data_IF_206916206764
#
_entry.id   IF_206916206764
#
_cell.length_a   1.000
_cell.length_b   1.000
_cell.length_c   1.000
_cell.angle_alpha   90.00
_cell.angle_beta   90.00
_cell.angle_gamma   90.00
#
_symmetry.space_group_name_H-M   'P 1'
#
loop_
_entity.id
_entity.type
_entity.pdbx_description
1 polymer ?
#
# COMPACT_ATOMS: atom_id res chain seq x y z
N UNK A 1 -16.36 -7.13 5.45
CA UNK A 1 -17.14 -8.35 6.00
C UNK A 1 -16.03 -9.16 6.69
N UNK A 2 -16.52 -10.28 7.85
CA UNK A 2 -15.35 -10.87 8.96
C UNK A 2 -16.25 -11.85 8.89
N UNK A 3 -15.62 -13.20 8.90
CA UNK A 3 -16.22 -14.52 9.54
C UNK A 3 -14.99 -15.31 10.14
N UNK A 4 -14.72 -16.03 11.27
CA UNK A 4 -14.63 -17.40 11.55
C UNK A 4 -14.63 -18.65 11.43
N UNK A 5 -13.61 -19.15 11.49
CA UNK A 5 -13.09 -20.80 11.48
C UNK A 5 -12.88 -21.25 12.73
N UNK A 6 -13.40 -22.03 13.26
CA UNK A 6 -12.69 -22.41 13.99
C UNK A 6 -12.45 -24.45 14.20
N UNK A 7 -11.31 -24.64 14.47
CA UNK A 7 -11.09 -25.86 14.57
C UNK A 7 -11.30 -26.58 15.31
N UNK A 8 -11.24 -28.02 15.06
CA UNK A 8 -12.08 -29.04 16.16
C UNK A 8 -10.73 -29.81 17.33
N UNK A 9 -9.86 -29.57 16.87
CA UNK A 9 -8.79 -29.85 17.76
C UNK A 9 -8.36 -28.95 19.37
N UNK A 10 -8.27 -29.30 20.35
CA UNK A 10 -8.06 -29.20 21.43
C UNK A 10 -7.56 -27.29 21.54
N UNK A 11 -8.01 -26.26 21.64
CA UNK A 11 -7.84 -24.61 21.22
C UNK A 11 -6.72 -24.79 22.14
N UNK A 12 -5.62 -24.17 21.30
CA UNK A 12 -4.03 -23.46 21.36
C UNK A 12 -4.43 -22.05 21.94
N UNK A 13 -5.46 -21.31 21.70
CA UNK A 13 -5.52 -20.42 21.48
C UNK A 13 -5.02 -19.07 20.44
N UNK A 14 -4.55 -19.82 19.46
CA UNK A 14 -3.47 -19.18 18.21
C UNK A 14 -4.83 -18.42 17.42
N UNK A 15 -4.58 -17.28 17.14
CA UNK A 15 -5.90 -16.93 15.73
C UNK A 15 -5.04 -16.31 15.07
N UNK A 16 -4.75 -16.86 13.41
CA UNK A 16 -4.33 -15.82 12.66
C UNK A 16 -5.68 -14.90 11.41
N UNK A 17 -5.24 -13.93 11.87
CA UNK A 17 -6.60 -12.89 9.90
C UNK A 17 -5.94 -13.53 8.89
N UNK A 18 -6.84 -13.27 7.94
CA UNK A 18 -6.17 -14.13 6.67
C UNK A 18 -7.07 -12.86 5.58
N UNK A 19 -5.95 -12.25 5.15
CA UNK A 19 -6.84 -11.23 4.20
C UNK A 19 -7.08 -10.81 3.15
N UNK A 20 -8.12 -10.50 2.64
CA UNK A 20 -8.31 -9.63 1.23
C UNK A 20 -8.68 -9.00 0.80
N UNK A 21 -8.57 -7.79 -0.09
CA UNK A 21 -8.89 -6.74 -0.34
C UNK A 21 -9.88 -7.13 -1.69
N UNK A 22 -11.39 -6.32 -1.30
CA UNK A 22 -12.25 -6.79 -2.60
C UNK A 22 -12.88 -5.51 -3.13
N UNK A 23 -12.31 -4.31 -3.23
CA UNK A 23 -12.52 -3.33 -4.16
C UNK A 23 -12.42 -3.02 -5.44
N UNK A 24 -13.14 -2.35 -6.24
CA UNK A 24 -12.73 -2.37 -7.53
C UNK A 24 -12.31 -0.85 -8.16
N UNK A 25 -11.54 -0.56 -8.66
CA UNK A 25 -11.17 0.42 -9.03
C UNK A 25 -11.87 1.12 -10.44
N UNK A 26 -12.12 2.40 -10.52
CA UNK A 26 -12.88 3.78 -11.54
C UNK A 26 -12.11 3.28 -12.83
N UNK A 27 -12.40 2.18 -13.53
CA UNK A 27 -11.25 2.04 -14.83
C UNK A 27 -12.36 1.31 -15.47
N UNK A 28 -12.28 1.73 -16.79
CA UNK A 28 -12.85 0.80 -18.27
C UNK A 28 -12.64 -0.17 -18.14
N UNK A 29 -13.49 -1.53 -17.83
CA UNK A 29 -12.98 -3.03 -18.86
C UNK A 29 -12.52 -2.78 -20.03
N UNK A 30 -11.57 -3.00 -20.43
CA UNK A 30 -11.30 -3.25 -22.12
C UNK A 30 -11.21 -4.56 -22.65
N UNK A 31 -11.37 -5.52 -21.81
CA UNK A 31 -11.00 -7.11 -22.04
C UNK A 31 -12.48 -7.37 -23.11
N UNK A 32 -11.85 -8.54 -23.64
CA UNK A 32 -13.16 -9.08 -24.74
C UNK A 32 -12.41 -10.45 -24.24
N UNK A 33 -13.49 -10.66 -23.32
CA UNK A 33 -13.92 -12.01 -22.34
C UNK A 33 -14.83 -12.22 -22.32
N UNK A 34 -15.55 -13.09 -21.50
CA UNK A 34 -16.51 -13.30 -21.05
C UNK A 34 -17.02 -13.25 -19.76
N UNK A 35 -15.52 -13.10 -18.60
CA UNK A 35 -15.69 -12.41 -17.56
C UNK A 35 -15.47 -10.52 -17.14
N UNK A 36 -15.35 -10.40 -18.77
CA UNK A 36 -15.24 -8.68 -18.25
C UNK A 36 -16.03 -7.87 -17.35
N UNK A 37 -16.25 -6.45 -17.43
CA UNK A 37 -17.03 -5.98 -16.03
C UNK A 37 -18.09 -5.65 -16.91
N UNK A 38 -19.09 -5.75 -16.49
CA UNK A 38 -20.34 -5.85 -17.07
C UNK A 38 -20.80 -4.33 -16.59
N UNK A 39 -20.27 -3.50 -15.36
CA UNK A 39 -20.41 -2.18 -14.94
C UNK A 39 -19.55 -1.23 -15.74
N UNK A 40 -20.45 -0.74 -16.35
CA UNK A 40 -19.24 0.51 -17.06
C UNK A 40 -18.49 1.61 -16.07
N UNK A 41 -17.32 1.89 -16.42
CA UNK A 41 -16.43 2.68 -15.37
C UNK A 41 -15.65 1.62 -13.77
N UNK A 42 -16.17 0.44 -14.19
CA UNK A 42 -15.67 0.10 -12.76
C UNK A 42 -14.81 -1.34 -13.14
N UNK A 43 -13.98 -2.00 -12.65
CA UNK A 43 -13.06 -2.87 -13.28
C UNK A 43 -12.02 -3.51 -11.90
N UNK A 44 -11.93 -4.73 -11.44
CA UNK A 44 -11.14 -5.26 -10.80
C UNK A 44 -9.74 -5.22 -11.57
N UNK A 45 -8.86 -4.06 -11.52
CA UNK A 45 -7.72 -3.79 -12.75
C UNK A 45 -6.41 -4.12 -11.15
N UNK A 46 -6.26 -4.35 -10.18
CA UNK A 46 -5.39 -4.50 -9.32
C UNK A 46 -5.42 -6.00 -8.90
N UNK A 47 -6.18 -7.01 -9.29
CA UNK A 47 -6.36 -8.16 -8.91
C UNK A 47 -7.23 -8.42 -7.79
N UNK A 48 -8.16 -7.85 -6.69
CA UNK A 48 -8.44 -7.80 -5.86
C UNK A 48 -9.70 -8.77 -5.91
N UNK A 49 -10.11 -9.37 -6.88
CA UNK A 49 -11.30 -10.41 -7.37
C UNK A 49 -10.67 -11.25 -7.27
N UNK A 50 -9.03 -11.61 -7.67
CA UNK A 50 -8.63 -12.99 -7.42
C UNK A 50 -8.21 -13.23 -6.00
N UNK A 51 -7.57 -11.98 -5.14
CA UNK A 51 -7.21 -12.21 -3.69
C UNK A 51 -8.93 -12.44 -3.36
N UNK A 52 -10.36 -11.60 -3.45
CA UNK A 52 -11.43 -12.65 -2.64
C UNK A 52 -11.63 -14.13 -3.19
N UNK A 53 -10.84 -14.54 -4.05
CA UNK A 53 -11.08 -16.01 -4.64
C UNK A 53 -10.00 -16.57 -3.89
N UNK A 54 -8.85 -16.32 -3.92
CA UNK A 54 -8.19 -17.11 -2.81
C UNK A 54 -8.74 -17.55 -1.51
N UNK A 55 -8.76 -16.09 -1.39
CA UNK A 55 -9.94 -16.07 0.24
C UNK A 55 -10.81 -17.29 0.65
N UNK A 56 -11.75 -17.11 -0.24
CA UNK A 56 -13.25 -17.62 -0.47
C UNK A 56 -12.46 -19.33 -0.46
N UNK A 57 -11.82 -19.75 -1.33
CA UNK A 57 -10.85 -21.29 -1.73
C UNK A 57 -10.33 -21.22 -0.33
N UNK A 58 -9.39 -20.66 0.32
CA UNK A 58 -8.87 -21.35 1.56
C UNK A 58 -9.97 -21.60 2.62
N UNK A 59 -11.28 -20.30 3.19
CA UNK A 59 -12.39 -20.46 3.52
C UNK A 59 -12.43 -21.97 3.68
N UNK A 60 -13.28 -22.23 2.61
CA UNK A 60 -13.93 -23.78 2.34
C UNK A 60 -12.97 -24.98 2.25
N UNK A 61 -11.52 -24.86 1.97
CA UNK A 61 -11.15 -26.13 2.09
C UNK A 61 -10.48 -26.37 3.68
N UNK A 62 -10.38 -25.22 4.96
CA UNK A 62 -10.03 -24.94 6.09
C UNK A 62 -11.33 -25.33 6.97
N UNK A 63 -12.60 -24.99 6.62
CA UNK A 63 -13.53 -25.20 6.89
C UNK A 63 -14.03 -26.82 6.85
N UNK A 64 -13.62 -27.42 5.83
CA UNK A 64 -13.85 -28.71 5.76
C UNK A 64 -12.89 -29.32 6.44
N UNK A 65 -11.82 -28.86 6.79
CA UNK A 65 -10.34 -30.10 7.54
C UNK A 65 -10.44 -29.10 8.78
N UNK A 66 -11.02 -28.69 9.44
CA UNK A 66 -11.38 -28.34 11.03
C UNK A 66 -10.21 -29.49 11.73
N UNK A 67 -10.63 -30.74 11.47
CA UNK A 67 -10.27 -31.56 12.47
C UNK A 67 -8.61 -31.43 12.31
N UNK A 68 -8.22 -30.84 11.57
CA UNK A 68 -6.40 -31.07 11.17
C UNK A 68 -5.58 -30.28 12.08
N UNK A 69 -6.56 -29.04 12.63
CA UNK A 69 -5.78 -28.29 14.16
C UNK A 69 -6.82 -27.44 14.85
N UNK A 70 -6.32 -26.97 15.72
CA UNK A 70 -6.72 -25.43 16.70
C UNK A 70 -6.89 -24.64 16.69
N UNK A 71 -7.40 -23.82 17.60
CA UNK A 71 -7.52 -22.35 17.70
C UNK A 71 -8.42 -21.91 16.32
N UNK A 72 -8.35 -20.99 15.52
CA UNK A 72 -9.06 -20.00 14.98
C UNK A 72 -8.67 -19.33 13.84
N UNK A 73 -9.03 -19.04 12.62
CA UNK A 73 -8.82 -18.42 11.32
C UNK A 73 -10.07 -17.53 11.32
N UNK A 74 -9.40 -16.22 11.09
CA UNK A 74 -10.18 -14.84 10.75
C UNK A 74 -10.07 -14.47 9.37
N UNK A 75 -10.83 -14.52 8.86
CA UNK A 75 -11.06 -13.97 7.60
C UNK A 75 -11.53 -12.50 7.72
N UNK A 76 -10.78 -11.77 6.55
CA UNK A 76 -11.04 -10.31 7.14
C UNK A 76 -11.07 -10.14 5.17
N UNK A 77 -12.52 -9.30 4.65
CA UNK A 77 -12.52 -9.16 3.73
C UNK A 77 -12.47 -7.25 3.75
N UNK A 78 -11.52 -7.14 3.04
CA UNK A 78 -11.15 -5.30 3.66
C UNK A 78 -11.28 -4.39 2.16
N UNK A 79 -12.47 -3.25 2.26
CA UNK A 79 -12.84 -2.70 1.30
C UNK A 79 -12.17 -1.33 1.01
N UNK A 80 -12.26 -0.74 0.21
CA UNK A 80 -11.19 0.24 -0.34
C UNK A 80 -10.14 0.57 0.34
N UNK A 81 -8.96 -0.47 -0.57
CA UNK A 81 -7.63 -0.55 -0.45
C UNK A 81 -7.26 0.95 -1.10
N UNK A 82 -7.55 1.01 -2.51
CA UNK A 82 -7.08 1.65 -3.38
C UNK A 82 -7.75 3.29 -2.87
N UNK A 83 -7.97 3.85 -2.06
CA UNK A 83 -8.95 4.60 -1.53
C UNK A 83 -8.53 5.27 -0.79
N UNK A 84 -8.86 4.96 0.97
CA UNK A 84 -8.81 5.43 2.33
C UNK A 84 -8.11 4.46 3.30
N UNK A 85 -7.90 3.57 2.63
CA UNK A 85 -7.10 2.38 3.39
C UNK A 85 -7.63 1.59 3.88
N UNK A 86 -9.02 1.10 4.08
CA UNK A 86 -10.36 0.29 4.54
C UNK A 86 -9.48 -0.71 6.15
N UNK A 87 -8.27 -1.04 5.43
CA UNK A 87 -7.28 -1.78 7.08
C UNK A 87 -7.68 -0.84 8.50
N UNK A 88 -7.29 0.15 7.90
CA UNK A 88 -7.19 1.55 9.20
C UNK A 88 -8.90 1.68 9.74
N UNK A 89 -9.59 1.72 9.12
CA UNK A 89 -11.21 1.90 9.61
C UNK A 89 -11.18 0.18 10.24
N UNK A 90 -11.25 -0.89 10.01
CA UNK A 90 -11.52 -2.18 10.05
C UNK A 90 -10.56 -1.98 11.50
N UNK A 91 -9.33 -1.81 11.61
CA UNK A 91 -8.58 -1.58 13.03
C UNK A 91 -9.40 -0.94 14.10
N UNK A 92 -9.56 0.23 13.74
CA UNK A 92 -10.56 1.09 14.67
C UNK A 92 -11.78 0.63 14.91
N UNK A 93 -12.70 -0.20 14.31
CA UNK A 93 -13.95 -1.43 14.61
C UNK A 93 -13.61 -2.08 15.24
N UNK A 94 -12.44 -2.79 15.74
CA UNK A 94 -11.76 -3.61 16.38
C UNK A 94 -11.79 -5.30 15.55
N UNK A 95 -11.29 -5.01 14.29
CA UNK A 95 -11.36 -6.14 13.50
C UNK A 95 -10.29 -7.36 14.09
N UNK A 96 -9.12 -6.37 15.26
CA UNK A 96 -8.00 -7.50 15.33
C UNK A 96 -8.72 -7.83 16.62
N UNK A 97 -9.79 -7.61 17.15
CA UNK A 97 -10.64 -7.67 18.39
C UNK A 97 -11.10 -9.00 18.28
N UNK A 98 -11.70 -9.24 19.19
CA UNK A 98 -13.01 -10.52 19.58
C UNK A 98 -12.89 -11.67 18.65
N UNK A 99 -12.21 -12.68 18.29
CA UNK A 99 -11.01 -13.01 19.07
C UNK A 99 -9.46 -11.78 18.71
N UNK A 100 -8.98 -11.74 19.79
CA UNK A 100 -7.15 -11.04 19.45
C UNK A 100 -6.63 -11.76 18.33
N UNK A 101 -6.47 -11.10 17.34
CA UNK A 101 -5.47 -11.53 16.38
C UNK A 101 -4.06 -11.93 16.31
N UNK A 102 -3.29 -12.88 16.62
CA UNK A 102 -2.16 -12.89 16.48
C UNK A 102 -1.19 -12.49 15.66
N UNK A 103 -1.02 -12.79 14.52
CA UNK A 103 -0.60 -12.41 13.14
C UNK A 103 -1.42 -12.73 11.88
N UNK A 104 -1.10 -11.62 11.08
CA UNK A 104 -1.74 -11.42 9.86
C UNK A 104 -1.14 -11.70 8.28
N UNK A 105 -1.80 -12.75 7.94
CA UNK A 105 -1.49 -13.36 6.59
C UNK A 105 -2.36 -12.48 4.88
N UNK A 106 -1.05 -12.12 4.35
CA UNK A 106 -2.19 -11.38 2.65
C UNK A 106 -1.36 -11.62 1.61
N UNK A 107 -1.76 -11.71 0.62
CA UNK A 107 -1.12 -11.66 -1.12
C UNK A 107 -1.30 -10.13 -2.08
N UNK A 108 -0.73 -10.28 -2.49
CA UNK A 108 -1.26 -9.31 -3.75
C UNK A 108 -0.58 -10.14 -5.35
N UNK A 109 -1.62 -10.08 -6.02
CA UNK A 109 -1.39 -10.38 -7.49
C UNK A 109 -0.60 -9.92 -8.45
N UNK A 110 0.55 -10.37 -8.88
CA UNK A 110 1.79 -9.29 -9.15
C UNK A 110 1.85 -10.10 -10.84
N UNK A 111 1.49 -9.24 -11.88
CA UNK A 111 2.07 -9.08 -12.98
C UNK A 111 3.27 -9.31 -13.63
N UNK A 112 4.49 -8.93 -12.78
CA UNK A 112 5.19 -8.75 -13.01
C UNK A 112 6.39 -10.51 -13.10
N UNK A 113 5.99 -10.89 -12.22
CA UNK A 113 6.16 -12.08 -12.67
C UNK A 113 5.00 -13.39 -12.82
N UNK A 114 5.75 -14.36 -13.28
CA UNK A 114 4.71 -15.46 -13.66
C UNK A 114 4.21 -16.44 -13.31
N UNK A 115 2.80 -16.55 -13.42
CA UNK A 115 1.82 -17.52 -12.61
C UNK A 115 2.44 -18.98 -12.15
N UNK A 116 2.84 -19.45 -11.45
CA UNK A 116 3.36 -20.61 -10.45
C UNK A 116 4.82 -20.29 -9.61
N UNK A 117 4.96 -18.80 -9.81
CA UNK A 117 5.93 -18.67 -8.72
C UNK A 117 5.37 -17.55 -7.74
N UNK A 118 5.94 -17.15 -6.59
CA UNK A 118 5.65 -16.34 -5.65
C UNK A 118 7.33 -15.57 -5.05
N UNK A 119 6.76 -13.84 -4.79
CA UNK A 119 8.06 -13.39 -4.22
C UNK A 119 7.79 -12.70 -2.90
N UNK A 120 8.66 -13.24 -1.97
CA UNK A 120 8.81 -12.62 -0.79
C UNK A 120 10.04 -11.88 -0.27
N UNK A 121 9.20 -10.74 0.76
CA UNK A 121 10.71 -9.90 0.92
C UNK A 121 10.37 -10.18 2.89
N UNK A 122 11.98 -9.97 3.29
CA UNK A 122 12.12 -9.77 5.02
C UNK A 122 12.31 -8.23 5.17
N UNK A 123 11.28 -7.48 6.19
CA UNK A 123 11.55 -6.45 6.44
C UNK A 123 10.86 -4.99 5.52
N UNK A 124 10.80 -4.30 5.21
CA UNK A 124 10.18 -3.67 3.99
C UNK A 124 10.03 -4.01 3.04
N UNK A 125 8.64 -3.86 2.20
CA UNK A 125 8.13 -4.60 1.12
C UNK A 125 7.82 -3.16 0.13
N UNK A 126 7.14 -2.06 1.05
CA UNK A 126 5.97 -1.09 0.44
C UNK A 126 6.86 0.26 1.37
N UNK A 127 6.33 1.30 0.59
CA UNK A 127 6.91 2.64 0.44
C UNK A 127 5.73 3.18 1.53
N UNK A 128 5.74 3.45 2.85
CA UNK A 128 4.96 4.66 3.80
C UNK A 128 4.06 5.54 2.66
N UNK A 129 3.43 6.32 2.73
CA UNK A 129 2.97 7.47 1.74
C UNK A 129 2.12 8.92 3.03
N UNK A 130 2.61 10.07 2.43
CA UNK A 130 1.92 11.36 3.15
C UNK A 130 1.67 12.53 2.05
N UNK A 131 0.55 12.13 1.68
CA UNK A 131 0.31 13.65 0.73
C UNK A 131 0.19 14.94 1.37
N UNK A 132 0.94 15.73 0.58
CA UNK A 132 0.87 17.24 1.23
C UNK A 132 0.34 18.15 0.71
N UNK A 133 -0.35 19.33 1.24
CA UNK A 133 -0.46 20.77 0.93
C UNK A 133 0.11 21.54 1.43
N UNK A 134 0.53 22.87 0.62
CA UNK A 134 1.05 23.79 0.90
C UNK A 134 0.36 25.00 0.33
N UNK A 135 0.13 25.99 1.33
CA UNK A 135 -0.77 27.58 1.00
C UNK A 135 0.05 28.62 1.01
N UNK A 136 0.73 29.20 0.14
CA UNK A 136 1.72 30.15 0.70
C UNK A 136 0.92 31.92 0.22
N UNK A 137 0.88 32.12 1.50
CA UNK A 137 -0.18 33.49 1.58
C UNK A 137 1.30 34.60 1.22
N UNK A 138 0.73 35.78 0.28
CA UNK A 138 1.75 37.15 0.04
C UNK A 138 0.62 38.73 0.09
N UNK A 139 1.16 39.30 0.02
CA UNK A 139 0.30 40.32 -1.29
C UNK A 139 0.47 40.44 -2.50
N UNK A 140 -0.80 40.93 -3.34
CA UNK A 140 -0.98 40.89 -4.39
C UNK A 140 -0.39 42.05 -5.25
N UNK A 141 -0.09 42.46 -5.82
CA UNK A 141 0.39 43.77 -6.29
C UNK A 141 0.17 44.13 -8.36
N UNK A 142 0.32 44.92 -8.74
CA UNK A 142 0.63 45.31 -10.02
C UNK A 142 2.53 44.54 -10.08
N UNK A 143 2.24 43.91 -11.29
CA UNK A 143 3.56 43.29 -11.55
C UNK A 143 4.86 44.20 -11.69
N UNK A 144 4.32 45.72 -12.19
CA UNK A 144 5.50 46.60 -12.60
C UNK A 144 5.85 47.47 -10.99
N UNK A 145 5.18 46.66 -9.52
CA UNK A 145 5.47 47.45 -8.41
C UNK A 145 5.83 46.27 -7.43
N UNK A 146 6.90 45.37 -7.25
CA UNK A 146 7.13 44.54 -6.72
C UNK A 146 7.15 44.38 -5.36
N UNK A 147 8.37 45.75 -5.25
CA UNK A 147 8.23 46.42 -3.53
C UNK A 147 7.36 46.94 -2.75
N UNK A 148 5.92 47.06 -3.33
CA UNK A 148 4.42 46.92 -2.98
C UNK A 148 3.97 46.21 -2.47
N UNK A 149 4.80 44.76 -2.51
CA UNK A 149 4.26 43.02 -2.62
C UNK A 149 4.99 42.30 -2.11
N UNK A 150 4.07 41.12 -1.38
CA UNK A 150 5.03 39.80 -1.00
C UNK A 150 4.52 39.12 -2.18
N UNK A 151 5.64 38.52 -3.10
CA UNK A 151 4.98 37.66 -4.04
C UNK A 151 5.27 36.17 -4.23
N UNK A 152 4.01 35.35 -3.24
CA UNK A 152 4.13 34.02 -3.18
C UNK A 152 4.57 33.14 -4.31
N UNK A 153 4.81 33.66 -5.71
CA UNK A 153 5.10 32.65 -6.56
C UNK A 153 6.90 32.42 -6.59
N UNK A 154 7.36 33.89 -5.62
CA UNK A 154 8.76 33.63 -5.84
C UNK A 154 8.79 32.69 -4.33
N UNK A 155 8.29 33.55 -3.55
CA UNK A 155 8.10 32.57 -2.31
C UNK A 155 8.27 30.99 -2.44
N UNK A 156 7.39 30.59 -3.54
CA UNK A 156 7.13 29.10 -3.60
C UNK A 156 7.89 28.28 -4.66
N UNK A 157 8.72 29.24 -5.16
CA UNK A 157 9.78 28.73 -5.77
C UNK A 157 10.98 28.05 -4.94
N UNK A 158 11.29 29.14 -4.59
CA UNK A 158 11.94 28.64 -3.16
C UNK A 158 12.08 27.63 -2.02
N UNK A 159 10.70 27.38 -1.86
CA UNK A 159 10.08 26.24 -0.92
C UNK A 159 9.94 25.30 -1.86
N UNK A 160 9.87 24.71 -2.96
CA UNK A 160 10.14 23.61 -3.85
C UNK A 160 11.39 23.58 -4.05
N UNK A 161 12.21 24.34 -4.18
CA UNK A 161 13.89 24.03 -4.15
C UNK A 161 14.47 23.66 -2.82
N UNK A 162 13.92 24.28 -1.98
CA UNK A 162 14.92 23.61 -0.43
C UNK A 162 14.03 22.56 -0.05
N UNK A 163 12.42 22.12 -0.50
CA UNK A 163 12.45 20.86 0.01
C UNK A 163 13.05 19.87 -0.65
N UNK A 164 13.83 19.82 -1.94
CA UNK A 164 14.65 19.09 -2.05
C UNK A 164 16.13 18.21 -1.38
N UNK A 165 16.36 19.49 -0.55
CA UNK A 165 17.68 19.12 0.05
C UNK A 165 17.13 17.77 1.19
N UNK A 166 15.63 17.27 1.23
CA UNK A 166 15.37 16.51 2.54
C UNK A 166 15.63 15.41 2.36
N UNK A 167 15.86 14.91 0.72
CA UNK A 167 16.21 13.77 0.48
C UNK A 167 17.93 13.73 0.09
N UNK A 168 18.22 14.89 -0.74
CA UNK A 168 19.63 15.36 -1.06
C UNK A 168 20.73 14.75 -0.22
N UNK A 169 20.28 15.31 1.17
CA UNK A 169 21.09 15.79 2.13
C UNK A 169 20.63 15.77 3.63
N UNK A 170 19.30 15.04 4.37
CA UNK A 170 19.25 14.99 5.27
C UNK A 170 18.89 13.04 5.47
N UNK A 171 18.26 12.62 4.36
CA UNK A 171 17.94 11.28 4.38
C UNK A 171 19.05 10.44 3.73
N UNK A 172 19.50 9.38 4.97
CA UNK A 172 20.60 8.30 4.63
C UNK A 172 20.67 8.07 2.97
N UNK A 173 22.11 7.92 1.95
CA UNK A 173 21.83 7.86 1.13
C UNK A 173 21.30 6.59 0.79
N UNK A 174 21.62 5.38 1.75
CA UNK A 174 20.88 3.96 1.35
C UNK A 174 19.05 3.80 1.89
N UNK A 175 18.67 4.13 2.50
CA UNK A 175 17.23 4.43 2.43
C UNK A 175 16.27 5.35 1.06
N UNK A 176 15.52 4.32 0.06
CA UNK A 176 15.05 5.22 -0.44
C UNK A 176 13.66 5.72 -0.16
N UNK A 177 13.83 7.25 -0.54
CA UNK A 177 12.98 7.96 -0.28
C UNK A 177 12.73 9.24 -1.60
N UNK A 178 11.55 9.68 -1.42
CA UNK A 178 10.92 10.58 -2.64
C UNK A 178 10.00 11.66 -1.73
N UNK A 179 10.39 12.47 -1.91
CA UNK A 179 9.72 14.14 -1.67
C UNK A 179 9.32 14.82 -3.19
N UNK A 180 7.70 14.52 -3.50
CA UNK A 180 7.96 15.36 -4.98
C UNK A 180 7.15 16.60 -5.23
N UNK A 181 7.01 17.69 -5.58
CA UNK A 181 5.81 18.46 -5.66
C UNK A 181 5.29 18.00 -7.16
N UNK A 182 3.81 17.70 -7.03
CA UNK A 182 3.26 17.29 -7.87
C UNK A 182 2.22 18.30 -8.75
N UNK A 183 2.26 19.36 -8.13
CA UNK A 183 1.20 20.39 -9.12
C UNK A 183 1.79 21.91 -8.28
N UNK A 184 1.32 22.97 -8.79
CA UNK A 184 1.75 24.73 -8.28
C UNK A 184 0.97 24.97 -9.24
N UNK A 185 -0.39 25.85 -8.26
CA UNK A 185 -1.37 26.21 -8.58
C UNK A 185 -1.26 28.09 -8.46
N UNK A 186 -1.33 28.76 -9.31
CA UNK A 186 -1.25 30.58 -8.64
C UNK A 186 -1.19 31.52 -9.94
N UNK A 187 -1.40 32.33 -9.27
CA UNK A 187 -1.48 33.63 -10.58
C UNK A 187 -3.02 33.54 -12.24
N UNK A 188 -2.63 34.76 -12.22
CA UNK A 188 -3.85 34.86 -13.51
C UNK A 188 -3.41 35.15 -14.69
N UNK A 189 -2.58 36.77 -14.55
CA UNK A 189 -2.55 37.49 -15.75
C UNK A 189 -0.79 37.55 -15.21
N UNK A 190 -0.06 38.17 -16.30
CA UNK A 190 1.76 38.30 -16.52
C UNK A 190 2.21 39.37 -15.51
N UNK A 191 0.97 40.42 -15.20
CA UNK A 191 1.48 41.67 -15.03
C UNK A 191 0.66 41.76 -13.42
N UNK A 192 0.07 40.33 -13.23
CA UNK A 192 -0.24 40.66 -11.44
C UNK A 192 0.56 39.94 -10.67
N UNK A 193 0.78 39.99 -9.61
CA UNK A 193 1.46 39.45 -8.48
C UNK A 193 0.28 39.22 -7.45
N UNK A 194 0.02 37.55 -7.56
CA UNK A 194 -1.35 37.37 -6.63
C UNK A 194 -0.61 37.25 -4.98
N UNK A 195 -2.08 36.86 -4.17
CA UNK A 195 -1.82 36.93 -3.34
C UNK A 195 -2.27 35.39 -2.50
N UNK A 196 -1.95 34.33 -3.33
CA UNK A 196 -1.66 32.67 -2.80
C UNK A 196 -1.03 32.11 -3.96
N UNK A 197 0.01 31.25 -3.67
CA UNK A 197 0.10 29.81 -4.36
C UNK A 197 -0.36 28.17 -3.59
N UNK A 198 -0.68 27.40 -4.44
CA UNK A 198 -0.87 26.44 -4.05
C UNK A 198 -0.13 25.45 -4.61
N UNK A 199 0.88 24.82 -3.59
CA UNK A 199 1.14 23.35 -4.17
C UNK A 199 1.02 21.93 -3.29
N UNK A 200 0.80 21.33 -4.32
CA UNK A 200 0.27 19.78 -3.92
C UNK A 200 1.85 19.02 -3.97
N UNK A 201 1.89 17.84 -3.29
CA UNK A 201 3.02 16.73 -3.29
C UNK A 201 2.81 15.30 -2.67
N UNK A 202 3.74 14.52 -2.44
CA UNK A 202 3.68 13.72 -2.00
C UNK A 202 4.95 13.25 -0.87
N UNK A 203 5.56 12.57 -0.25
CA UNK A 203 6.18 11.88 0.97
C UNK A 203 6.01 10.59 0.63
N UNK A 204 7.22 9.76 0.00
CA UNK A 204 7.51 8.40 0.07
C UNK A 204 8.97 8.13 0.45
N UNK A 205 8.46 7.41 1.64
CA UNK A 205 9.59 6.74 2.41
C UNK A 205 9.49 5.38 3.45
N UNK A 206 10.88 4.52 3.80
CA UNK A 206 10.87 2.77 3.58
C UNK A 206 11.04 2.68 5.43
N UNK A 207 11.25 3.95 6.14
CA UNK A 207 11.39 3.88 7.41
C UNK A 207 10.20 4.55 8.26
N UNK A 208 9.99 4.41 9.41
CA UNK A 208 9.05 4.94 9.96
C UNK A 208 10.19 6.54 10.75
N UNK A 209 11.58 6.52 10.79
CA UNK A 209 12.38 7.62 11.15
C UNK A 209 12.06 8.78 10.31
N UNK A 210 12.31 7.73 8.81
CA UNK A 210 12.44 8.86 7.50
C UNK A 210 11.15 9.41 7.34
N UNK A 211 10.46 8.66 7.67
CA UNK A 211 9.05 9.37 7.71
C UNK A 211 8.76 10.51 8.16
N UNK A 212 8.81 10.30 10.07
CA UNK A 212 8.44 11.45 10.75
C UNK A 212 9.57 12.39 10.60
N UNK A 213 11.09 12.29 10.23
CA UNK A 213 11.77 13.05 9.80
C UNK A 213 11.00 14.44 8.43
N UNK A 214 10.94 13.56 7.51
CA UNK A 214 10.44 14.21 6.29
C UNK A 214 9.19 14.88 6.55
N UNK A 215 8.11 13.94 7.18
CA UNK A 215 7.07 14.82 7.37
C UNK A 215 7.35 16.57 8.40
N UNK A 216 8.58 16.20 9.08
CA UNK A 216 8.77 17.32 9.88
C UNK A 216 9.20 18.36 9.76
N UNK A 217 10.11 18.06 8.58
CA UNK A 217 11.11 18.62 7.71
C UNK A 217 10.26 19.62 6.68
N UNK A 218 9.50 19.26 5.83
CA UNK A 218 8.81 19.33 4.68
C UNK A 218 7.78 21.00 5.29
N UNK A 219 7.24 20.22 6.57
CA UNK A 219 7.07 21.95 7.25
C UNK A 219 7.31 22.71 7.81
N UNK A 220 8.88 22.49 8.34
CA UNK A 220 9.59 23.43 9.01
C UNK A 220 10.42 23.98 7.56
N UNK A 221 10.70 23.55 6.52
CA UNK A 221 11.67 24.05 5.14
C UNK A 221 10.68 25.22 4.94
N UNK A 222 9.18 24.80 4.64
CA UNK A 222 8.01 25.49 3.83
C UNK A 222 7.69 27.14 4.99
N UNK A 223 7.65 26.62 6.42
CA UNK A 223 7.38 28.03 6.87
C UNK A 223 8.42 28.75 7.31
N UNK A 224 9.53 27.77 7.31
CA UNK A 224 10.71 28.82 7.82
C UNK A 224 11.18 29.76 6.02
N UNK A 225 10.98 29.34 5.14
CA UNK A 225 11.57 30.57 3.71
C UNK A 225 10.05 31.52 3.45
N UNK A 226 9.13 31.10 3.81
CA UNK A 226 7.66 32.12 4.13
C UNK A 226 8.04 33.27 5.08
N UNK A 227 8.84 32.47 5.94
CA UNK A 227 8.63 33.65 7.15
C UNK A 227 9.91 34.72 6.97
N UNK A 228 10.90 33.77 6.03
CA UNK A 228 12.19 34.64 6.05
C UNK A 228 12.09 35.98 5.08
N UNK A 229 10.77 35.32 4.18
CA UNK A 229 10.41 36.55 2.77
C UNK A 229 8.75 36.91 2.77
N UNK A 230 8.78 37.25 4.52
CA UNK A 230 7.37 38.15 4.88
C UNK A 230 6.35 37.33 4.66
N UNK A 231 6.18 36.16 4.42
CA UNK A 231 4.87 35.59 3.74
C UNK A 231 4.62 34.54 4.59
N UNK A 232 2.90 34.80 4.87
CA UNK A 232 2.08 33.28 5.48
C UNK A 232 2.05 31.82 5.01
N UNK A 233 2.67 30.91 4.82
CA UNK A 233 2.71 29.75 5.13
C UNK A 233 1.41 29.05 5.72
N UNK A 234 0.44 27.90 5.17
CA UNK A 234 -0.11 26.93 6.00
C UNK A 234 0.51 25.26 5.14
N UNK A 235 0.92 24.40 5.74
CA UNK A 235 1.27 22.99 5.57
C UNK A 235 0.30 22.06 5.94
N UNK A 236 -0.49 21.47 5.56
CA UNK A 236 -1.19 20.37 5.65
C UNK A 236 -0.62 18.61 5.38
N UNK A 237 -0.16 17.98 5.91
CA UNK A 237 0.25 16.60 5.64
C UNK A 237 -0.68 15.68 6.00
N UNK A 238 -1.23 14.61 5.13
CA UNK A 238 -2.21 13.77 5.52
C UNK A 238 -1.41 12.64 6.19
N UNK A 239 -1.55 12.04 7.14
CA UNK A 239 -0.88 10.68 7.37
C UNK A 239 -1.76 9.46 6.83
N UNK A 240 -1.42 9.19 5.59
CA UNK A 240 -1.54 8.36 5.25
C UNK A 240 -1.10 6.43 5.07
N UNK A 241 -0.99 6.09 4.17
CA UNK A 241 -0.31 4.49 4.34
C UNK A 241 1.00 4.33 5.47
N UNK A 242 1.54 3.96 6.37
CA UNK A 242 2.68 3.30 7.26
C UNK A 242 3.57 2.57 5.75
N UNK A 243 4.65 2.18 6.62
CA UNK A 243 5.71 1.87 5.15
C UNK A 243 4.77 -0.29 6.04
N UNK A 244 4.77 -0.72 4.53
CA UNK A 244 4.61 -2.34 4.88
C UNK A 244 5.90 -2.93 5.55
N UNK A 245 6.22 -3.51 6.73
CA UNK A 245 6.90 -4.40 6.86
C UNK A 245 6.53 -5.43 7.44
N UNK A 246 7.02 -6.67 7.18
CA UNK A 246 6.99 -7.95 7.09
C UNK A 246 8.00 -8.47 8.52
N UNK A 247 7.53 -9.30 8.92
CA UNK A 247 7.53 -10.46 10.06
C UNK A 247 8.75 -11.03 9.61
N UNK A 248 10.22 -11.07 10.14
CA UNK A 248 11.39 -12.00 9.23
C UNK A 248 10.55 -13.63 9.27
N UNK A 249 10.21 -13.91 10.79
CA UNK A 249 9.91 -15.20 11.13
C UNK A 249 9.08 -15.43 10.07
N UNK A 250 8.07 -15.10 10.26
CA UNK A 250 6.87 -15.18 9.34
C UNK A 250 7.35 -15.42 8.23
N UNK A 251 7.84 -14.29 7.33
CA UNK A 251 8.55 -15.27 5.95
C UNK A 251 9.41 -15.73 5.50
N UNK A 252 10.36 -16.69 6.95
CA UNK A 252 10.72 -17.58 6.79
C UNK A 252 10.03 -18.78 6.37
N UNK A 253 9.49 -18.55 7.63
CA UNK A 253 7.78 -19.82 7.06
C UNK A 253 7.23 -19.84 6.44
N UNK A 254 6.54 -18.77 5.81
CA UNK A 254 5.83 -18.67 4.27
C UNK A 254 7.24 -19.04 3.19
N UNK A 255 8.03 -18.94 3.04
CA UNK A 255 9.29 -19.45 2.44
C UNK A 255 8.86 -21.24 2.30
N UNK A 256 9.13 -21.53 3.73
CA UNK A 256 9.28 -23.25 3.94
C UNK A 256 8.11 -23.66 3.42
N UNK A 257 6.61 -22.95 3.71
CA UNK A 257 5.09 -23.47 3.11
C UNK A 257 4.97 -23.72 1.74
N UNK A 258 5.56 -22.25 1.15
CA UNK A 258 5.66 -22.49 0.02
C UNK A 258 6.35 -23.43 -1.33
N UNK A 259 7.55 -23.54 -0.82
CA UNK A 259 8.45 -24.50 -1.19
C UNK A 259 8.38 -25.63 -1.07
N UNK A 260 7.37 -26.10 -0.09
CA UNK A 260 6.62 -27.26 -0.15
C UNK A 260 5.47 -27.65 -1.65
N UNK A 261 4.70 -26.68 -1.88
CA UNK A 261 3.52 -26.79 -2.84
C UNK A 261 3.98 -26.38 -4.48
N UNK A 262 5.03 -25.21 -4.49
CA UNK A 262 5.50 -24.92 -5.63
C UNK A 262 6.77 -25.19 -6.13
N UNK A 263 7.65 -25.97 -4.98
CA UNK A 263 9.04 -25.70 -5.21
C UNK A 263 10.08 -24.62 -5.03
N UNK A 264 11.36 -25.19 -4.23
CA UNK A 264 12.38 -23.83 -3.95
C UNK A 264 12.68 -23.02 -5.30
N UNK A 265 12.57 -23.32 -6.18
CA UNK A 265 12.74 -22.49 -7.50
C UNK A 265 12.17 -21.48 -7.66
N UNK A 266 10.69 -21.78 -7.36
CA UNK A 266 9.47 -21.06 -7.51
C UNK A 266 9.42 -19.74 -6.24
N UNK A 267 9.92 -19.81 -5.23
CA UNK A 267 10.00 -18.86 -4.32
C UNK A 267 11.13 -17.96 -4.86
N UNK A 268 11.33 -16.83 -5.15
CA UNK A 268 12.01 -15.60 -5.37
C UNK A 268 12.04 -14.76 -4.13
N UNK A 269 13.21 -13.92 -4.23
CA UNK A 269 13.43 -12.86 -2.96
C UNK A 269 13.09 -11.41 -4.01
N UNK A 270 12.47 -10.96 -3.25
CA UNK A 270 12.78 -9.19 -3.81
C UNK A 270 13.61 -8.38 -3.27
N UNK A 271 14.26 -8.15 -3.84
CA UNK A 271 15.61 -7.53 -3.92
C UNK A 271 15.31 -5.80 -3.57
N UNK A 272 14.81 -5.09 -3.92
CA UNK A 272 14.35 -4.02 -3.12
C UNK A 272 12.86 -4.10 -3.12
N UNK A 273 12.78 -2.59 -1.94
CA UNK A 273 11.11 -2.58 -1.63
C UNK A 273 10.56 -2.07 -2.91
N UNK A 274 9.17 -1.87 -2.84
CA UNK A 274 8.10 -1.31 -3.83
C UNK A 274 8.00 0.52 -3.23
N UNK A 275 7.59 1.08 -4.34
CA UNK A 275 7.68 2.81 -3.80
C UNK A 275 6.12 3.08 -3.84
N UNK A 276 4.65 1.95 -4.22
CA UNK A 276 3.65 1.71 -4.26
C UNK A 276 3.49 1.25 -2.63
N UNK A 277 1.78 1.72 -2.30
CA UNK A 277 1.69 1.74 -0.86
C UNK A 277 0.80 0.42 -0.90
N UNK A 278 0.40 0.06 0.19
CA UNK A 278 -0.32 -1.23 0.47
C UNK A 278 -1.13 -1.50 1.81
N UNK A 279 -2.51 -1.16 1.58
CA UNK A 279 -2.55 -0.53 3.33
C UNK A 279 -2.93 -1.97 4.23
N UNK A 280 -2.60 -2.96 3.84
CA UNK A 280 -1.99 -4.06 4.87
C UNK A 280 -1.23 -3.83 5.75
N UNK A 281 -0.49 -2.68 5.32
CA UNK A 281 0.47 -2.14 6.47
C UNK A 281 0.25 -1.99 7.36
N UNK A 282 -1.42 -1.32 7.59
CA UNK A 282 -2.29 -0.92 8.98
C UNK A 282 -2.12 -2.10 9.93
N UNK A 283 -2.44 -3.25 9.13
CA UNK A 283 -2.23 -4.59 10.17
C UNK A 283 -0.94 -5.05 10.56
N UNK A 284 0.18 -4.71 9.77
CA UNK A 284 1.57 -4.89 9.76
C UNK A 284 1.71 -3.87 11.10
N UNK A 285 1.37 -3.10 10.89
CA UNK A 285 1.83 -1.82 12.11
C UNK A 285 1.50 -2.00 13.29
N UNK A 286 -0.06 -3.13 13.56
CA UNK A 286 -0.51 -3.39 14.78
C UNK A 286 0.08 -4.85 15.30
N UNK A 287 0.10 -5.95 14.10
CA UNK A 287 0.75 -6.98 14.96
C UNK A 287 1.56 -7.94 13.89
N UNK A 288 2.15 -8.74 14.47
CA UNK A 288 2.97 -9.38 13.14
C UNK A 288 1.94 -10.14 12.36
N UNK A 289 3.12 -9.55 11.02
CA UNK A 289 2.38 -9.83 9.79
C UNK A 289 3.14 -9.97 8.52
N UNK A 290 2.43 -10.99 7.64
CA UNK A 290 3.47 -11.28 6.06
C UNK A 290 2.35 -10.95 5.13
N UNK A 291 3.20 -10.59 4.23
CA UNK A 291 2.70 -10.08 3.26
C UNK A 291 3.48 -10.78 2.07
N UNK A 292 3.13 -11.46 0.64
CA UNK A 292 4.04 -11.37 -0.16
C UNK A 292 3.37 -11.49 -1.94
N UNK A 293 4.00 -11.60 -2.55
CA UNK A 293 3.62 -11.50 -4.24
C UNK A 293 3.22 -12.59 -4.87
N UNK A 294 1.90 -12.78 -5.69
CA UNK A 294 1.98 -13.96 -6.11
C UNK A 294 1.55 -13.67 -7.87
N UNK A 295 2.63 -14.40 -8.61
CA UNK A 295 2.49 -14.14 -10.28
C UNK A 295 1.11 -14.64 -10.74
N UNK A 296 1.02 -13.62 -11.13
CA UNK A 296 -0.05 -14.22 -12.05
C UNK A 296 -0.19 -13.76 -13.75
N UNK A 297 1.17 -13.83 -14.07
CA UNK A 297 1.63 -13.34 -15.74
C UNK A 297 1.71 -14.89 -16.45
N UNK A 298 1.17 -14.71 -17.87
CA UNK A 298 1.25 -15.50 -18.33
C UNK A 298 1.33 -15.21 -19.95
N UNK A 299 2.01 -14.81 -20.30
CA UNK A 299 3.03 -14.22 -21.58
C UNK A 299 2.11 -14.99 -22.75
N UNK A 300 2.24 -16.58 -23.23
CA UNK A 300 1.24 -17.25 -23.81
C UNK A 300 -0.11 -17.23 -24.30
N UNK A 301 -0.54 -17.08 -23.29
CA UNK A 301 -2.37 -16.47 -22.92
C UNK A 301 -2.67 -14.38 -23.41
N UNK A 302 -1.35 -13.81 -22.81
CA UNK A 302 -1.34 -12.69 -23.94
C UNK A 302 -1.82 -12.00 -21.96
N UNK A 303 -1.67 -12.16 -21.32
CA UNK A 303 -1.83 -11.97 -19.99
C UNK A 303 -0.25 -11.25 -19.27
N UNK A 304 -0.12 -9.72 -19.37
CA UNK A 304 0.94 -9.48 -19.57
C UNK A 304 0.60 -8.13 -19.68
N UNK A 305 -0.47 -7.02 -19.42
CA UNK A 305 -0.95 -5.82 -19.19
C UNK A 305 -0.56 -5.47 -17.39
N UNK A 306 -0.12 -4.45 -17.11
CA UNK A 306 0.74 -3.78 -15.75
C UNK A 306 -0.92 -3.68 -15.07
N UNK A 307 -0.98 -3.47 -13.45
CA UNK A 307 -2.11 -3.24 -13.00
C UNK A 307 -2.37 -1.45 -13.37
N UNK A 308 -3.84 -1.55 -12.86
CA UNK A 308 -4.15 -0.11 -13.01
C UNK A 308 -4.48 0.15 -14.67
N UNK A 309 -3.78 -1.11 -15.75
CA UNK A 309 -4.49 -0.77 -16.95
C UNK A 309 -6.44 -1.42 -17.45
N UNK A 310 -6.27 -0.85 -18.04
CA UNK A 310 -8.03 -0.96 -18.43
C UNK A 310 -8.25 -2.33 -19.59
N UNK A 311 -6.79 -3.32 -19.27
CA UNK A 311 -6.68 -4.50 -20.04
C UNK A 311 -5.80 -5.50 -19.01
N UNK A 312 -6.25 -5.32 -17.77
CA UNK A 312 -5.20 -5.64 -16.83
C UNK A 312 -5.80 -7.31 -16.69
N UNK A 313 -5.22 -8.45 -16.34
CA UNK A 313 -5.93 -9.74 -15.99
C UNK A 313 -4.88 -10.65 -15.02
N UNK A 314 -5.50 -11.23 -15.08
CA UNK A 314 -4.42 -12.47 -14.02
C UNK A 314 -4.83 -13.90 -14.72
N UNK A 315 -3.97 -14.75 -14.93
CA UNK A 315 -3.81 -16.17 -15.50
C UNK A 315 -5.05 -16.36 -13.94
N UNK A 316 -5.82 -17.07 -14.17
CA UNK A 316 -6.59 -18.12 -13.56
C UNK A 316 -6.07 -19.40 -12.33
N UNK A 317 -4.98 -19.77 -13.14
CA UNK A 317 -3.66 -21.20 -12.65
C UNK A 317 -3.37 -20.12 -11.74
N UNK A 318 -3.05 -19.50 -10.91
CA UNK A 318 -2.46 -19.04 -10.17
C UNK A 318 -3.43 -18.70 -8.87
N UNK A 319 -4.81 -19.01 -8.94
CA UNK A 319 -5.82 -19.03 -7.94
C UNK A 319 -5.10 -20.05 -6.85
N UNK A 320 -5.75 -21.93 -7.17
CA UNK A 320 -5.21 -22.60 -6.82
C UNK A 320 -4.03 -22.86 -6.15
N UNK A 321 -2.97 -22.13 -6.70
CA UNK A 321 -1.66 -21.78 -5.73
C UNK A 321 -1.48 -21.09 -4.13
N UNK A 322 -2.10 -20.00 -4.73
CA UNK A 322 -2.52 -18.98 -3.67
C UNK A 322 -3.22 -19.74 -2.52
N UNK A 323 -3.95 -20.58 -3.06
CA UNK A 323 -5.21 -21.42 -2.08
C UNK A 323 -4.42 -22.51 -1.23
N UNK A 324 -3.53 -23.28 -2.28
CA UNK A 324 -2.38 -23.85 -1.00
C UNK A 324 -1.72 -23.24 -0.45
N UNK A 325 -0.54 -22.63 -0.79
CA UNK A 325 0.15 -21.79 0.17
C UNK A 325 -0.43 -20.98 1.32
N UNK A 326 -1.58 -20.63 1.29
CA UNK A 326 -2.54 -20.31 2.27
C UNK A 326 -2.40 -21.09 3.27
N UNK A 327 -3.59 -22.59 2.67
CA UNK A 327 -4.24 -23.74 3.56
C UNK A 327 -2.54 -23.89 4.24
N UNK A 328 -1.44 -24.23 3.84
CA UNK A 328 -0.33 -24.98 4.11
C UNK A 328 -0.11 -24.06 4.95
N UNK A 329 0.53 -22.55 4.74
CA UNK A 329 0.92 -21.61 5.91
C UNK A 329 -0.33 -21.86 7.40
N UNK A 330 -1.71 -21.98 7.08
CA UNK A 330 -2.33 -21.68 8.33
C UNK A 330 -2.18 -22.51 9.17
N UNK A 331 -1.91 -24.41 8.56
CA UNK A 331 -2.14 -25.37 9.44
C UNK A 331 -0.88 -25.24 9.63
N UNK A 332 -0.03 -24.99 9.32
CA UNK A 332 1.29 -25.29 10.10
C UNK A 332 1.69 -23.73 10.94
N UNK A 333 0.89 -22.45 11.06
CA UNK A 333 0.99 -21.95 11.99
C UNK A 333 -0.17 -22.75 13.21
N UNK A 334 -1.21 -22.64 12.98
CA UNK A 334 -2.15 -23.48 14.13
C UNK A 334 -1.52 -24.96 14.54
N UNK A 335 -1.21 -25.48 13.87
CA UNK A 335 -0.09 -26.68 14.63
C UNK A 335 1.38 -26.56 15.53
N UNK A 336 2.08 -26.44 14.89
CA UNK A 336 3.29 -25.72 14.97
C UNK A 336 3.07 -25.27 16.78
N UNK A 337 4.19 -26.36 17.93
CA UNK A 337 4.21 -25.78 19.28
C UNK A 337 5.09 -24.50 19.38
#
# INVERSE_FOLDING_TARGET
VCALIKGNKADNGRVIGVRADIDALPLEDKKKCSYASKIKGKMHGCGHDGHTSILLGIAKLINNNRDIFGGTVKLMFEPAEETTGGAKVMIEEGILKNPHVDVVYGLHMEETIDTGTIMVKKGTVNAASNPFKIVVKGEGAHGAYPAAAVDPIVVSSQIIMALQTIVSREINPSNPAVVTVGSIHGGTASNIIPDEVEIGGIIRTMTKEDREHSVKRVKEIAEGIARSLRAECQVEIEESYPCLINNDELVERLRQNAEKVIGKENVLEQKNPKMGVESFAYFASEVPSVFYFLGCRNVEKGIIHPAHSSLFDIDEESLPIGIAIGCEFIVDYLTSC
#
